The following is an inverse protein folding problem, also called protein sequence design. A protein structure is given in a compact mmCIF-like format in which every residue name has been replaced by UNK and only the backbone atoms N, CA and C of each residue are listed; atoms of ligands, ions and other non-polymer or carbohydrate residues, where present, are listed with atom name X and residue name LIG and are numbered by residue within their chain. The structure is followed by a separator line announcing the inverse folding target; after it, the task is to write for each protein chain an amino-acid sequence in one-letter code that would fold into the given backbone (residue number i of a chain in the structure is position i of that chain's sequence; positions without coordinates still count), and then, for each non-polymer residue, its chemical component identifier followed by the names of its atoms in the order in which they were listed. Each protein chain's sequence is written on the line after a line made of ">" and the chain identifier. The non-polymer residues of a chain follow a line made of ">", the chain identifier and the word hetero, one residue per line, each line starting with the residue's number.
data_IF_573216777891
#
_entry.id   IF_573216777891
#
_cell.length_a   1.000
_cell.length_b   1.000
_cell.length_c   1.000
_cell.angle_alpha   90.00
_cell.angle_beta   90.00
_cell.angle_gamma   90.00
#
_symmetry.space_group_name_H-M   'P 1'
#
loop_
_entity.id
_entity.type
_entity.pdbx_description
1 polymer ?
#
# COMPACT_ATOMS: atom_id res chain seq x y z
N UNK A 1 -16.35 8.16 11.96
CA UNK A 1 -15.16 8.64 12.39
C UNK A 1 -14.67 8.50 13.77
N UNK A 2 -15.23 9.42 15.06
CA UNK A 2 -14.85 9.25 16.48
C UNK A 2 -14.47 7.89 17.23
N UNK A 3 -15.35 6.86 16.31
CA UNK A 3 -14.92 5.71 17.08
C UNK A 3 -13.46 5.11 16.62
N UNK A 4 -13.07 5.17 15.62
CA UNK A 4 -11.68 4.92 15.18
C UNK A 4 -10.78 5.69 15.72
N UNK A 5 -11.11 7.09 16.11
CA UNK A 5 -10.03 7.79 16.63
C UNK A 5 -9.74 7.37 18.37
N UNK A 6 -11.14 6.91 18.92
CA UNK A 6 -11.18 6.30 20.65
C UNK A 6 -10.33 4.97 20.32
N UNK A 7 -10.62 4.12 19.32
CA UNK A 7 -9.46 3.01 19.25
C UNK A 7 -8.15 3.17 18.74
N UNK A 8 -8.30 3.96 18.23
CA UNK A 8 -6.51 4.43 18.27
C UNK A 8 -5.99 4.76 19.25
N UNK A 9 -6.70 5.80 20.21
CA UNK A 9 -6.14 5.94 21.55
C UNK A 9 -6.39 5.03 22.13
N UNK A 10 -6.68 3.55 22.55
CA UNK A 10 -6.81 2.46 22.68
C UNK A 10 -5.33 1.96 22.70
N UNK A 11 -5.10 1.80 21.48
CA UNK A 11 -3.67 1.30 20.78
C UNK A 11 -2.50 2.09 20.85
N UNK A 12 -2.43 3.26 21.06
CA UNK A 12 -1.72 4.18 20.97
C UNK A 12 -0.54 3.68 22.61
N UNK A 13 -0.47 3.41 23.46
CA UNK A 13 0.17 2.69 24.43
C UNK A 13 0.89 1.98 24.27
N UNK A 14 0.59 0.84 23.26
CA UNK A 14 1.83 -0.11 22.46
C UNK A 14 2.14 0.47 20.70
N UNK A 15 2.10 1.62 20.88
CA UNK A 15 2.90 2.31 19.44
C UNK A 15 4.07 2.53 19.74
N UNK A 16 5.22 2.08 19.54
CA UNK A 16 6.60 2.99 19.25
C UNK A 16 6.70 3.96 18.75
N UNK A 17 6.50 4.13 17.26
CA UNK A 17 6.68 4.63 16.19
C UNK A 17 5.50 4.77 15.45
N UNK A 18 5.09 6.55 15.77
CA UNK A 18 4.43 7.01 14.23
C UNK A 18 5.00 7.88 13.18
N UNK A 19 5.69 7.27 13.02
CA UNK A 19 6.19 7.25 11.32
C UNK A 19 5.64 8.57 10.32
N UNK A 20 6.16 9.02 9.73
CA UNK A 20 5.96 9.98 8.86
C UNK A 20 7.12 10.10 7.73
N UNK A 21 8.42 9.43 8.00
CA UNK A 21 8.86 9.06 6.50
C UNK A 21 9.42 7.77 6.16
N UNK A 22 8.76 7.16 5.32
CA UNK A 22 8.78 5.47 5.01
C UNK A 22 10.22 5.36 5.31
N UNK A 23 11.33 5.79 4.57
CA UNK A 23 12.42 4.87 5.19
C UNK A 23 12.85 4.99 6.40
N UNK A 24 12.31 6.13 7.57
CA UNK A 24 12.96 5.54 8.71
C UNK A 24 12.49 4.62 9.52
N UNK A 25 10.82 4.46 8.99
CA UNK A 25 10.53 3.07 9.14
C UNK A 25 10.70 1.91 8.46
N UNK A 26 11.16 1.57 7.88
CA UNK A 26 11.72 0.37 6.70
C UNK A 26 13.53 0.24 7.47
N UNK A 27 14.23 1.23 7.58
CA UNK A 27 15.22 0.89 8.18
C UNK A 27 14.99 0.48 9.94
N UNK A 28 14.32 0.95 10.75
CA UNK A 28 13.71 0.56 11.97
C UNK A 28 13.29 -1.16 12.12
N UNK A 29 12.70 -1.47 11.07
CA UNK A 29 12.18 -3.28 10.54
C UNK A 29 13.46 -3.47 10.26
N UNK A 30 14.26 -3.42 9.30
CA UNK A 30 14.96 -3.98 8.83
C UNK A 30 16.06 -4.67 9.42
N UNK A 31 16.31 -3.38 10.75
CA UNK A 31 17.17 -3.39 11.71
C UNK A 31 16.79 -3.97 13.08
N UNK A 32 15.63 -4.91 13.25
CA UNK A 32 14.82 -5.45 14.38
C UNK A 32 14.65 -4.57 15.31
N UNK A 33 14.22 -2.76 15.12
CA UNK A 33 14.16 -1.99 16.28
C UNK A 33 12.59 -2.20 16.48
N UNK A 34 11.84 -2.25 15.52
CA UNK A 34 10.24 -2.31 15.44
C UNK A 34 10.27 -3.87 14.97
N UNK A 35 9.46 -4.77 16.24
CA UNK A 35 9.46 -6.00 15.53
C UNK A 35 8.06 -6.06 14.41
N UNK A 36 6.92 -5.07 14.23
CA UNK A 36 5.88 -5.26 13.10
C UNK A 36 5.51 -3.57 13.30
N UNK A 37 4.78 -3.26 12.47
CA UNK A 37 4.03 -2.60 11.79
C UNK A 37 3.21 -2.53 10.65
N UNK A 38 2.60 -1.38 10.25
CA UNK A 38 1.60 -1.34 9.07
C UNK A 38 2.64 -0.66 7.81
N UNK A 39 2.75 -1.32 6.41
CA UNK A 39 3.90 -0.70 5.77
C UNK A 39 3.19 -1.39 4.18
N UNK A 40 3.88 -0.70 3.68
CA UNK A 40 3.74 -1.29 2.07
C UNK A 40 4.15 -2.83 2.03
N UNK A 41 3.35 -3.65 0.79
CA UNK A 41 3.76 -5.37 0.77
C UNK A 41 4.80 -5.40 -0.23
N UNK A 42 5.08 -4.56 -1.62
CA UNK A 42 5.38 -4.62 -2.20
C UNK A 42 7.57 -4.50 -1.76
N UNK A 43 7.10 -3.00 -1.55
CA UNK A 43 8.56 -2.72 -0.93
C UNK A 43 9.22 -3.78 0.79
N UNK A 44 8.40 -4.07 1.46
CA UNK A 44 8.78 -4.94 2.53
C UNK A 44 9.44 -6.54 1.69
N UNK A 45 8.75 -6.59 0.47
CA UNK A 45 8.81 -8.40 0.13
C UNK A 45 10.12 -7.90 -0.73
N UNK A 46 10.37 -7.11 -1.53
CA UNK A 46 11.82 -6.10 -2.24
C UNK A 46 12.88 -6.76 -0.99
N UNK A 47 12.86 -5.83 0.15
CA UNK A 47 13.47 -5.92 1.20
C UNK A 47 14.41 -7.45 1.72
N UNK A 48 12.84 -7.94 2.12
CA UNK A 48 12.95 -9.57 1.85
C UNK A 48 13.76 -10.37 0.90
N UNK A 49 13.46 -10.10 -0.08
CA UNK A 49 14.17 -10.80 -1.32
C UNK A 49 16.13 -10.07 -1.38
N UNK A 50 15.89 -9.35 -1.13
CA UNK A 50 17.63 -8.36 -0.79
C UNK A 50 18.31 -9.59 0.25
N UNK A 51 17.74 -10.48 1.62
CA UNK A 51 18.22 -11.41 2.58
C UNK A 51 17.78 -10.90 3.96
N UNK A 52 17.45 -9.10 3.90
CA UNK A 52 16.64 -8.31 4.86
C UNK A 52 15.46 -9.61 5.69
N UNK A 53 15.79 -9.86 7.09
CA UNK A 53 14.81 -10.07 8.12
C UNK A 53 13.54 -9.88 8.36
N UNK A 54 13.31 -9.41 7.05
CA UNK A 54 11.47 -8.88 7.04
C UNK A 54 10.65 -10.06 6.57
N UNK A 55 8.99 -10.04 6.97
CA UNK A 55 8.25 -10.40 5.82
C UNK A 55 6.62 -9.43 5.76
N UNK A 56 6.49 -10.13 4.82
CA UNK A 56 5.16 -9.06 5.06
C UNK A 56 3.66 -10.31 5.11
N UNK A 57 2.70 -9.74 5.80
CA UNK A 57 1.49 -10.54 5.38
C UNK A 57 0.35 -9.32 5.81
N UNK A 58 -0.97 -10.07 4.62
CA UNK A 58 -2.00 -9.59 4.98
C UNK A 58 -2.19 -9.72 6.63
N UNK A 59 -3.25 -8.99 7.22
CA UNK A 59 -4.57 -9.44 7.86
C UNK A 59 -5.45 -10.24 7.65
N UNK A 60 -6.15 -10.81 8.52
CA UNK A 60 -7.48 -11.55 8.55
C UNK A 60 -8.25 -10.68 7.97
N UNK A 61 -8.62 -9.79 8.58
CA UNK A 61 -9.45 -8.33 8.20
C UNK A 61 -9.77 -7.62 7.13
N UNK A 62 -8.08 -7.92 6.35
CA UNK A 62 -7.82 -7.60 4.82
C UNK A 62 -7.03 -6.42 4.92
N UNK A 63 -5.84 -6.48 4.24
CA UNK A 63 -5.39 -5.86 3.58
C UNK A 63 -5.89 -4.31 3.13
N UNK A 64 -4.69 -2.97 3.55
CA UNK A 64 -5.34 -1.57 3.48
C UNK A 64 -5.30 -1.80 1.64
N UNK A 65 -6.38 -1.28 0.81
CA UNK A 65 -6.00 -1.16 -0.84
C UNK A 65 -5.50 0.49 -0.93
N UNK A 66 -3.92 0.58 -1.69
CA UNK A 66 -3.64 1.21 -2.03
C UNK A 66 -3.41 1.34 -3.54
N UNK A 67 -3.72 2.32 -4.38
CA UNK A 67 -3.60 2.29 -5.66
C UNK A 67 -3.19 3.21 -6.49
N UNK A 68 -2.18 3.58 -6.95
CA UNK A 68 -1.78 3.96 -8.24
C UNK A 68 -2.79 4.51 -9.48
N UNK A 69 -2.41 5.59 -10.40
CA UNK A 69 -3.43 5.55 -11.34
C UNK A 69 -2.14 6.29 -12.30
N UNK A 70 -2.13 5.66 -13.71
CA UNK A 70 -1.64 6.36 -14.98
C UNK A 70 -2.50 7.71 -15.18
N UNK A 71 -1.80 8.83 -14.97
CA UNK A 71 -2.45 10.16 -15.14
C UNK A 71 -1.51 10.73 -16.67
N UNK A 72 -2.04 11.49 -17.52
CA UNK A 72 -1.47 12.43 -18.68
C UNK A 72 -2.07 13.28 -18.36
N UNK A 73 -0.99 14.23 -18.59
CA UNK A 73 -0.81 15.88 -18.34
C UNK A 73 -1.69 16.68 -18.77
N UNK A 74 -2.84 17.56 -18.82
CA UNK A 74 -3.85 18.18 -20.29
C UNK A 74 -2.88 18.97 -21.06
N UNK A 75 -1.71 19.67 -20.80
CA UNK A 75 -0.83 20.13 -20.94
C UNK A 75 0.13 19.51 -22.00
N UNK A 76 0.23 17.88 -21.88
CA UNK A 76 0.96 17.25 -22.44
C UNK A 76 0.22 17.36 -24.62
N UNK A 77 1.07 17.46 -25.37
CA UNK A 77 1.42 17.38 -26.53
C UNK A 77 1.29 15.87 -27.39
N UNK A 78 1.66 14.75 -25.98
CA UNK A 78 1.61 13.48 -26.29
C UNK A 78 0.54 12.69 -26.12
N UNK A 79 -0.56 13.03 -25.85
CA UNK A 79 -1.80 12.36 -25.40
C UNK A 79 -1.91 11.31 -26.01
N UNK A 80 -1.99 10.94 -27.27
CA UNK A 80 -2.05 9.67 -28.18
C UNK A 80 -1.12 8.38 -27.30
N UNK A 81 0.32 8.91 -27.83
CA UNK A 81 1.43 8.32 -27.37
C UNK A 81 0.78 7.70 -25.89
N UNK A 82 0.96 8.49 -24.99
CA UNK A 82 0.30 8.49 -23.92
C UNK A 82 -0.66 7.29 -23.75
N UNK A 83 -1.58 6.95 -24.06
CA UNK A 83 -2.74 6.37 -24.28
C UNK A 83 -2.58 4.77 -24.71
N UNK A 84 -1.51 4.75 -25.79
CA UNK A 84 -0.83 3.49 -26.70
C UNK A 84 -0.16 2.91 -24.94
N UNK A 85 0.99 3.70 -24.08
CA UNK A 85 1.61 3.21 -22.88
C UNK A 85 0.85 3.08 -22.18
N UNK A 86 -0.55 3.35 -21.81
CA UNK A 86 -1.35 3.51 -20.64
C UNK A 86 -1.91 1.86 -21.00
N UNK A 87 -2.80 1.81 -21.96
CA UNK A 87 -3.00 0.19 -22.80
C UNK A 87 -2.06 -0.47 -22.79
N UNK A 88 -0.82 -0.58 -22.96
CA UNK A 88 0.29 -1.75 -23.18
C UNK A 88 0.46 -1.56 -21.31
N UNK A 89 0.60 -1.35 -20.25
CA UNK A 89 1.12 -1.55 -19.58
C UNK A 89 -0.95 -1.96 -18.88
N UNK A 90 -1.65 -1.95 -18.93
CA UNK A 90 -3.05 -2.54 -18.71
C UNK A 90 -3.05 -4.29 -19.14
N UNK A 91 -2.19 -4.68 -20.14
CA UNK A 91 -2.07 -5.89 -20.53
C UNK A 91 -2.14 -6.90 -19.74
N UNK A 92 -2.73 -7.89 -19.71
CA UNK A 92 -2.00 -9.01 -18.46
C UNK A 92 -1.37 -9.47 -18.26
N UNK A 93 -0.17 -9.87 -19.35
CA UNK A 93 0.93 -10.78 -19.37
C UNK A 93 2.32 -9.31 -19.22
N UNK A 94 1.75 -7.79 -18.95
CA UNK A 94 2.70 -6.61 -18.32
C UNK A 94 1.85 -6.65 -17.14
N UNK A 95 0.66 -6.68 -16.42
CA UNK A 95 0.07 -7.10 -15.25
C UNK A 95 1.36 -7.99 -14.46
N UNK A 96 1.56 -8.83 -14.93
CA UNK A 96 2.12 -10.11 -14.71
C UNK A 96 3.13 -10.20 -14.46
N UNK A 97 4.36 -9.58 -15.21
CA UNK A 97 5.78 -9.35 -15.55
C UNK A 97 5.45 -7.60 -14.18
N UNK A 98 5.12 -6.88 -13.47
CA UNK A 98 5.01 -5.94 -12.69
C UNK A 98 4.85 -6.76 -11.25
N UNK A 99 3.78 -7.67 -11.34
CA UNK A 99 3.50 -8.41 -9.88
C UNK A 99 4.90 -8.96 -9.72
N UNK A 100 5.68 -9.59 -10.52
CA UNK A 100 7.08 -10.52 -10.94
C UNK A 100 8.25 -9.89 -10.32
N UNK A 101 8.43 -8.65 -10.71
CA UNK A 101 9.61 -7.56 -10.84
C UNK A 101 9.69 -6.34 -9.45
N UNK A 102 8.36 -5.80 -9.74
CA UNK A 102 7.94 -4.86 -8.65
C UNK A 102 7.02 -5.18 -7.21
N UNK A 103 6.12 -6.22 -7.03
CA UNK A 103 5.67 -6.96 -6.10
C UNK A 103 4.57 -6.09 -6.23
N UNK A 104 3.58 -5.48 -6.74
CA UNK A 104 2.28 -5.03 -7.03
C UNK A 104 1.27 -6.14 -7.47
N UNK A 105 0.30 -5.97 -6.71
CA UNK A 105 -0.89 -6.84 -7.16
C UNK A 105 -1.17 -6.11 -8.79
N UNK A 106 -2.21 -7.71 -9.48
CA UNK A 106 -2.14 -7.03 -10.65
C UNK A 106 -3.53 -6.35 -10.56
N UNK A 107 -3.95 -5.42 -11.52
CA UNK A 107 -4.96 -4.76 -11.86
C UNK A 107 -6.17 -5.22 -12.36
N UNK A 108 -5.59 -6.44 -13.29
CA UNK A 108 -6.79 -7.63 -14.07
C UNK A 108 -6.81 -8.56 -12.98
N UNK A 109 -8.23 -9.37 -13.52
CA UNK A 109 -8.39 -10.34 -12.84
C UNK A 109 -7.49 -11.58 -12.79
N UNK A 110 -7.26 -12.32 -11.59
CA UNK A 110 -6.34 -13.34 -11.62
C UNK A 110 -6.24 -14.53 -12.74
N UNK A 111 -7.45 -14.40 -13.37
CA UNK A 111 -7.66 -15.77 -13.96
C UNK A 111 -7.11 -15.39 -15.98
N UNK A 112 -7.07 -14.34 -15.81
CA UNK A 112 -6.17 -13.22 -16.91
C UNK A 112 -4.82 -13.10 -16.68
N UNK A 113 -3.89 -13.23 -15.95
CA UNK A 113 -2.41 -13.39 -15.35
C UNK A 113 -2.52 -14.38 -15.57
N UNK A 114 -0.89 -14.98 -15.54
CA UNK A 114 -0.37 -16.38 -15.85
C UNK A 114 1.19 -16.76 -14.79
N UNK A 115 0.83 -15.56 -13.55
CA UNK A 115 0.86 -15.65 -12.20
C UNK A 115 0.86 -17.34 -11.75
N UNK A 116 1.59 -18.16 -10.88
CA UNK A 116 1.23 -19.18 -9.66
C UNK A 116 0.48 -19.09 -8.98
N UNK A 117 0.16 -19.99 -8.06
CA UNK A 117 -0.68 -19.30 -7.09
C UNK A 117 0.35 -18.87 -5.60
N UNK A 118 1.53 -19.69 -5.91
CA UNK A 118 2.56 -18.53 -5.00
C UNK A 118 2.64 -17.58 -5.30
N UNK A 119 3.31 -17.46 -6.68
CA UNK A 119 3.52 -15.42 -6.76
C UNK A 119 2.34 -14.60 -6.81
N UNK A 120 0.99 -15.13 -7.13
CA UNK A 120 -0.04 -14.47 -6.86
C UNK A 120 -0.35 -13.97 -5.20
N UNK A 121 0.32 -15.47 -4.41
CA UNK A 121 -0.13 -15.20 -3.03
C UNK A 121 0.85 -14.17 -2.01
N UNK A 122 2.23 -13.74 -3.24
CA UNK A 122 3.03 -13.15 -2.86
C UNK A 122 2.50 -11.49 -2.68
N UNK A 123 1.63 -11.82 -3.77
CA UNK A 123 1.66 -9.74 -4.28
C UNK A 123 -0.04 -9.19 -3.83
N UNK A 124 -0.89 -10.27 -3.92
CA UNK A 124 -2.11 -10.23 -3.24
C UNK A 124 -2.64 -11.32 -2.23
N UNK A 125 -4.11 -10.93 -2.23
CA UNK A 125 -4.75 -11.68 -0.77
C UNK A 125 -6.08 -11.85 -1.40
N UNK A 126 -7.29 -13.26 -1.60
CA UNK A 126 -8.15 -13.23 -1.58
C UNK A 126 -9.24 -12.68 -0.95
N UNK A 127 -8.79 -12.36 0.40
CA UNK A 127 -9.21 -11.26 1.33
C UNK A 127 -9.99 -9.95 1.18
N UNK A 128 -11.45 -9.94 1.25
CA UNK A 128 -11.58 -8.34 0.53
C UNK A 128 -10.40 -7.68 1.35
N UNK A 129 -10.07 -6.14 0.69
CA UNK A 129 -9.61 -5.36 1.09
C UNK A 129 -10.27 -4.35 1.52
N UNK A 130 -9.93 -3.42 2.72
CA UNK A 130 -9.82 -2.22 3.25
C UNK A 130 -9.91 -0.82 2.08
N UNK A 131 -10.59 -0.60 1.74
CA UNK A 131 -10.62 0.69 1.04
C UNK A 131 -10.67 1.66 1.89
N UNK A 132 -9.48 2.55 1.70
CA UNK A 132 -9.42 4.29 2.60
C UNK A 132 -10.87 4.89 1.87
N UNK A 133 -11.19 5.63 2.68
CA UNK A 133 -12.27 6.70 2.53
C UNK A 133 -12.22 7.81 2.62
N UNK A 134 -11.63 7.89 1.07
CA UNK A 134 -10.82 9.20 0.21
C UNK A 134 -12.32 10.05 0.58
N UNK A 135 -13.41 9.79 0.04
CA UNK A 135 -14.98 10.90 0.14
C UNK A 135 -14.72 11.63 1.96
N UNK A 136 -14.37 10.93 2.86
CA UNK A 136 -14.11 11.32 4.25
C UNK A 136 -12.95 12.26 4.38
N UNK A 137 -11.75 11.83 3.96
CA UNK A 137 -10.60 13.16 3.90
C UNK A 137 -10.72 14.06 2.79
N UNK A 138 -11.73 14.07 1.79
CA UNK A 138 -11.87 15.20 0.90
C UNK A 138 -12.68 16.30 2.01
N UNK A 139 -13.36 15.69 2.31
CA UNK A 139 -14.79 16.61 3.28
C UNK A 139 -14.28 16.98 4.79
N UNK A 140 -13.35 16.21 5.26
CA UNK A 140 -12.66 16.86 6.89
C UNK A 140 -11.62 16.67 7.18
N UNK A 141 -10.38 16.55 6.16
CA UNK A 141 -8.78 16.33 6.00
C UNK A 141 -7.79 17.40 6.94
N UNK A 142 -8.74 18.56 7.31
CA UNK A 142 -8.14 19.66 8.30
C UNK A 142 -8.46 19.72 9.37
N UNK A 143 -9.82 19.21 9.93
CA UNK A 143 -10.41 18.37 11.28
C UNK A 143 -9.52 17.08 11.88
N UNK A 144 -9.90 15.94 11.09
CA UNK A 144 -8.91 14.99 10.31
C UNK A 144 -7.58 14.61 10.75
N UNK A 145 -6.48 15.90 10.47
CA UNK A 145 -5.05 16.26 10.74
C UNK A 145 -4.79 16.99 12.26
N UNK A 146 -5.58 17.80 12.51
CA UNK A 146 -5.82 18.36 13.86
C UNK A 146 -6.01 17.34 14.74
N UNK A 147 -6.91 16.30 14.97
CA UNK A 147 -6.95 15.78 15.35
C UNK A 147 -6.35 14.32 15.97
N UNK A 148 -5.64 13.50 14.44
CA UNK A 148 -4.81 13.18 14.76
C UNK A 148 -3.41 13.78 15.16
N UNK A 149 -2.99 15.29 15.11
CA UNK A 149 -2.15 15.76 15.48
C UNK A 149 -1.69 15.48 17.38
N UNK A 150 -3.67 16.15 17.48
CA UNK A 150 -3.45 15.91 19.24
C UNK A 150 -3.49 14.60 19.56
N UNK A 151 -3.81 13.55 18.89
CA UNK A 151 -3.66 12.17 19.55
C UNK A 151 -2.41 11.80 19.40
N UNK A 152 -1.69 12.12 18.82
CA UNK A 152 -0.26 11.70 18.53
C UNK A 152 1.06 12.75 18.92
N UNK A 153 0.71 13.71 19.53
CA UNK A 153 1.21 14.69 20.50
C UNK A 153 1.02 14.55 22.20
N UNK A 154 0.02 13.89 22.54
CA UNK A 154 -0.71 13.72 23.88
C UNK A 154 -0.22 12.71 24.11
#
# INVERSE_FOLDING_TARGET
>A
ILKVLAKLAEVKPNVRLWYRDEGQFQQALEVGEIPMGQYYHDVTGLAASEGKPVRSTFPAEGGVLDSGSWCVSRASKRIEDAQVFINYMCQPEIQSKLSRFVGTAPTVKRELTDLTDDEYAAVASDITPILPRYDIYSKHGDWLSQQWSELVAG
#
